data_IF_815384379742
#
_entry.id   IF_815384379742
#
_cell.length_a   1.000
_cell.length_b   1.000
_cell.length_c   1.000
_cell.angle_alpha   90.00
_cell.angle_beta   90.00
_cell.angle_gamma   90.00
#
_symmetry.space_group_name_H-M   'P 1'
#
loop_
_entity.id
_entity.type
_entity.pdbx_description
1 polymer ?
#
# COMPACT_ATOMS: atom_id res chain seq x y z
N UNK A 1 -39.32 10.01 -7.70
CA UNK A 1 -38.32 9.07 -8.81
C UNK A 1 -37.57 10.01 -9.54
N UNK A 2 -36.36 8.95 -9.34
CA UNK A 2 -34.96 9.46 -10.00
C UNK A 2 -34.76 8.75 -11.38
N UNK A 3 -35.22 9.65 -12.27
CA UNK A 3 -34.92 9.14 -13.51
C UNK A 3 -33.12 8.77 -13.77
N UNK A 4 -32.97 7.31 -14.05
CA UNK A 4 -31.82 6.75 -14.94
C UNK A 4 -31.63 7.38 -16.45
N UNK A 5 -30.56 7.99 -16.31
CA UNK A 5 -30.29 8.51 -18.16
C UNK A 5 -28.81 7.65 -18.25
N UNK A 6 -29.29 6.57 -19.06
CA UNK A 6 -27.94 6.17 -19.53
C UNK A 6 -27.14 6.53 -20.79
N UNK A 7 -25.73 7.61 -20.72
CA UNK A 7 -25.26 7.72 -21.87
C UNK A 7 -23.73 7.32 -21.64
N UNK A 8 -23.63 6.27 -23.16
CA UNK A 8 -22.41 5.57 -23.92
C UNK A 8 -21.06 6.36 -23.30
N UNK A 9 -20.69 5.88 -22.57
CA UNK A 9 -19.24 6.28 -22.30
C UNK A 9 -18.20 5.62 -23.58
N UNK A 10 -17.98 6.76 -24.64
CA UNK A 10 -16.83 6.76 -25.51
C UNK A 10 -15.82 7.19 -24.85
N UNK A 11 -14.98 6.43 -24.54
CA UNK A 11 -13.77 5.98 -23.30
C UNK A 11 -13.00 6.40 -24.26
N UNK A 12 -11.91 6.99 -24.22
CA UNK A 12 -10.47 7.34 -25.15
C UNK A 12 -9.88 6.03 -24.70
N UNK A 13 -9.45 5.02 -25.76
CA UNK A 13 -8.30 3.93 -25.37
C UNK A 13 -7.54 3.62 -24.25
N UNK A 14 -6.72 4.80 -24.78
CA UNK A 14 -5.67 5.31 -23.46
C UNK A 14 -5.35 5.45 -22.21
N UNK A 15 -6.33 6.82 -21.79
CA UNK A 15 -6.61 6.61 -20.55
C UNK A 15 -7.69 5.43 -19.76
N UNK A 16 -8.62 4.50 -20.61
CA UNK A 16 -8.58 3.29 -20.35
C UNK A 16 -7.89 1.96 -19.99
N UNK A 17 -6.90 2.10 -20.81
CA UNK A 17 -5.66 1.48 -20.63
C UNK A 17 -5.16 1.45 -19.22
N UNK A 18 -4.11 3.03 -18.84
CA UNK A 18 -3.92 3.31 -17.59
C UNK A 18 -4.66 2.78 -16.72
N UNK A 19 -5.84 3.42 -16.30
CA UNK A 19 -7.30 2.85 -15.32
C UNK A 19 -6.97 1.62 -15.03
N UNK A 20 -7.18 0.69 -16.19
CA UNK A 20 -6.81 -0.71 -16.20
C UNK A 20 -5.91 -1.07 -15.68
N UNK A 21 -4.43 -0.95 -15.93
CA UNK A 21 -3.40 -1.06 -15.34
C UNK A 21 -3.38 -0.91 -14.02
N UNK A 22 -3.59 0.75 -13.22
CA UNK A 22 -3.89 1.17 -11.95
C UNK A 22 -4.80 0.22 -11.16
N UNK A 23 -5.99 0.12 -11.55
CA UNK A 23 -6.49 -0.78 -10.82
C UNK A 23 -6.10 -2.48 -10.83
N UNK A 24 -5.44 -2.93 -11.53
CA UNK A 24 -4.85 -4.73 -11.69
C UNK A 24 -3.39 -4.48 -10.59
N UNK A 25 -3.02 -2.84 -10.51
CA UNK A 25 -1.83 -2.75 -10.13
C UNK A 25 -2.13 -2.96 -8.61
N UNK A 26 -3.14 -2.27 -7.96
CA UNK A 26 -3.39 -2.38 -6.74
C UNK A 26 -4.34 -3.49 -6.26
N UNK A 27 -5.22 -3.92 -6.78
CA UNK A 27 -5.88 -5.50 -6.66
C UNK A 27 -4.50 -6.54 -6.70
N UNK A 28 -3.57 -6.59 -6.93
CA UNK A 28 -2.56 -7.51 -7.20
C UNK A 28 -1.60 -6.85 -5.87
N UNK A 29 -1.46 -5.77 -5.28
CA UNK A 29 -0.47 -5.43 -4.12
C UNK A 29 -2.03 -6.14 -3.06
N UNK A 30 -2.93 -5.83 -3.00
CA UNK A 30 -4.12 -5.88 -2.03
C UNK A 30 -4.01 -7.47 -1.75
N UNK A 31 -3.77 -8.65 -2.64
CA UNK A 31 -3.40 -9.78 -3.05
C UNK A 31 -1.97 -10.32 -2.19
N UNK A 32 -0.98 -9.51 -2.55
CA UNK A 32 -0.03 -9.89 -1.88
C UNK A 32 0.31 -9.46 -0.38
N UNK A 33 -0.18 -8.51 -0.05
CA UNK A 33 -0.90 -8.35 1.50
C UNK A 33 -1.63 -9.31 2.30
N UNK A 34 -2.58 -9.50 1.57
CA UNK A 34 -3.69 -10.78 2.04
C UNK A 34 -2.20 -12.37 1.92
N UNK A 35 -1.63 -12.43 1.34
CA UNK A 35 -0.53 -13.23 1.13
C UNK A 35 0.14 -13.60 2.48
N UNK A 36 0.41 -12.04 2.67
CA UNK A 36 1.54 -11.60 3.84
C UNK A 36 0.58 -11.96 5.57
N UNK A 37 -0.53 -11.53 5.44
CA UNK A 37 -1.57 -12.04 6.73
C UNK A 37 -1.86 -13.21 7.04
N UNK A 38 -1.83 -14.34 5.78
CA UNK A 38 -1.92 -15.94 5.91
C UNK A 38 -0.75 -16.08 6.52
N UNK A 39 0.59 -15.73 5.89
CA UNK A 39 1.92 -16.49 6.53
C UNK A 39 2.71 -16.41 7.61
N UNK A 40 1.77 -15.08 8.01
CA UNK A 40 2.74 -14.28 9.22
C UNK A 40 1.55 -14.19 10.45
N UNK A 41 0.27 -14.89 10.20
CA UNK A 41 -0.68 -14.64 11.17
C UNK A 41 -0.29 -15.21 12.51
N UNK A 42 1.15 -16.07 12.71
CA UNK A 42 2.01 -16.51 13.86
C UNK A 42 2.66 -15.80 14.08
N UNK A 43 3.33 -14.73 13.56
CA UNK A 43 4.19 -14.08 14.41
C UNK A 43 4.16 -12.90 15.53
N UNK A 44 3.72 -13.88 16.47
CA UNK A 44 2.83 -13.45 17.25
C UNK A 44 3.22 -11.97 18.26
N UNK A 45 4.71 -12.04 18.35
CA UNK A 45 5.92 -11.71 19.16
C UNK A 45 6.78 -10.30 18.31
N UNK A 46 6.42 -10.44 16.82
CA UNK A 46 7.27 -9.02 16.06
C UNK A 46 5.64 -7.80 16.44
N UNK A 47 6.91 -6.90 16.85
CA UNK A 47 6.29 -5.53 16.78
C UNK A 47 7.36 -4.17 15.69
N UNK A 48 5.92 -3.86 15.62
CA UNK A 48 6.68 -2.94 13.68
C UNK A 48 6.14 -1.63 13.90
N UNK A 49 7.06 -0.79 13.77
CA UNK A 49 6.35 0.91 13.26
C UNK A 49 5.70 0.98 12.46
N UNK A 50 4.29 1.55 12.76
CA UNK A 50 3.42 1.45 12.18
C UNK A 50 2.71 2.83 12.12
N UNK A 51 2.85 3.79 10.82
CA UNK A 51 2.37 4.82 10.71
C UNK A 51 1.07 4.55 10.45
N UNK A 52 0.21 5.83 10.87
CA UNK A 52 -1.25 5.74 10.07
C UNK A 52 -1.59 6.03 9.05
N UNK A 53 -3.04 6.35 8.56
CA UNK A 53 -3.23 7.04 7.19
C UNK A 53 -3.24 8.28 7.31
N UNK A 54 -3.44 9.20 8.21
CA UNK A 54 -3.16 10.33 8.79
C UNK A 54 -1.49 10.77 8.34
N UNK A 55 -1.15 9.51 8.89
CA UNK A 55 0.91 9.73 8.74
C UNK A 55 1.11 10.13 6.78
N UNK A 56 0.56 9.05 6.70
CA UNK A 56 0.51 9.03 4.79
C UNK A 56 -0.09 10.11 4.22
N UNK A 57 -1.80 10.80 4.66
CA UNK A 57 -1.68 12.05 4.00
C UNK A 57 -1.18 13.16 4.07
N UNK A 58 -0.07 13.05 5.28
CA UNK A 58 1.07 14.08 5.72
C UNK A 58 2.43 13.79 4.36
N UNK A 59 2.47 12.75 5.08
CA UNK A 59 4.27 12.58 4.47
C UNK A 59 3.81 11.10 3.67
N UNK A 60 3.44 10.70 2.78
CA UNK A 60 3.06 9.39 1.80
C UNK A 60 4.50 8.83 1.96
N UNK A 61 5.41 9.79 1.16
CA UNK A 61 6.91 9.08 1.09
C UNK A 61 7.69 8.36 2.12
N UNK A 62 7.22 9.10 3.48
CA UNK A 62 8.18 8.85 4.59
C UNK A 62 7.43 7.59 4.84
N UNK A 63 6.01 7.86 5.20
CA UNK A 63 5.47 6.17 5.55
C UNK A 63 5.55 5.10 4.62
N UNK A 64 5.48 5.48 3.33
CA UNK A 64 5.91 4.45 2.51
C UNK A 64 7.38 3.56 2.45
N UNK A 65 8.62 4.63 3.05
CA UNK A 65 9.65 4.30 3.24
C UNK A 65 9.72 3.24 4.53
N UNK A 66 8.75 3.92 5.58
CA UNK A 66 8.92 3.04 6.65
C UNK A 66 8.08 1.71 6.95
N UNK A 67 6.89 1.73 5.95
CA UNK A 67 6.54 0.58 5.63
C UNK A 67 7.60 -0.83 4.78
N UNK A 68 7.57 0.11 3.34
CA UNK A 68 9.47 -1.19 2.89
C UNK A 68 10.20 -1.32 3.73
N UNK A 69 10.80 -0.79 5.00
CA UNK A 69 11.77 -1.25 5.85
C UNK A 69 10.97 -2.00 7.18
N UNK A 70 9.96 -1.87 6.92
CA UNK A 70 9.42 -2.97 8.53
C UNK A 70 8.83 -4.11 7.81
N UNK A 71 8.72 -4.36 6.36
CA UNK A 71 8.20 -5.36 5.64
C UNK A 71 9.28 -6.02 5.68
N UNK A 72 10.62 -5.64 5.34
CA UNK A 72 11.75 -6.36 5.82
C UNK A 72 12.27 -7.27 6.75
N UNK A 73 11.68 -5.96 7.76
CA UNK A 73 12.10 -6.58 9.47
C UNK A 73 11.24 -7.52 9.63
N UNK A 74 9.59 -7.69 9.22
CA UNK A 74 8.89 -8.39 9.46
C UNK A 74 9.10 -10.14 9.15
N UNK A 75 9.48 -10.03 7.39
CA UNK A 75 10.43 -10.95 7.09
C UNK A 75 11.87 -12.00 7.62
N UNK A 76 12.22 -10.43 8.04
CA UNK A 76 13.63 -11.36 8.67
C UNK A 76 13.23 -12.04 9.90
N UNK A 77 12.12 -11.64 10.83
CA UNK A 77 11.65 -11.76 12.34
C UNK A 77 10.63 -13.41 12.11
N UNK A 78 10.55 -13.36 11.54
CA UNK A 78 9.62 -14.43 10.69
C UNK A 78 10.29 -15.72 10.66
N UNK A 79 11.40 -15.90 10.68
CA UNK A 79 12.06 -16.94 10.54
C UNK A 79 12.34 -17.84 9.32
N UNK A 80 11.10 -17.17 8.22
CA UNK A 80 11.07 -17.80 6.42
C UNK A 80 12.23 -17.42 5.74
N UNK A 81 13.60 -18.04 6.15
CA UNK A 81 14.64 -17.81 5.57
C UNK A 81 14.73 -18.33 4.12
N UNK A 82 13.98 -19.07 3.58
CA UNK A 82 13.93 -20.57 2.92
C UNK A 82 12.93 -20.71 2.04
N UNK A 83 11.78 -19.38 1.81
CA UNK A 83 11.42 -19.56 0.25
C UNK A 83 11.48 -18.39 -0.53
N UNK A 84 12.44 -18.68 -1.68
CA UNK A 84 12.78 -17.58 -2.98
C UNK A 84 11.68 -16.93 -3.60
N UNK A 85 10.38 -17.43 -3.36
CA UNK A 85 9.66 -16.79 -4.04
C UNK A 85 8.94 -15.96 -3.11
N UNK A 86 8.83 -15.24 -1.64
CA UNK A 86 8.07 -14.62 -1.06
C UNK A 86 8.95 -13.17 -0.71
N UNK A 87 10.01 -13.19 -0.83
CA UNK A 87 11.07 -12.45 -0.43
C UNK A 87 11.34 -11.30 -1.84
N UNK A 88 11.42 -10.06 -1.68
CA UNK A 88 10.31 -9.59 -0.54
C UNK A 88 9.25 -8.42 -2.03
N UNK A 89 8.36 -9.10 -2.78
CA UNK A 89 7.59 -8.96 -3.36
C UNK A 89 6.75 -7.37 -3.33
N UNK A 90 6.26 -7.77 -2.16
CA UNK A 90 5.73 -6.25 -0.86
C UNK A 90 6.62 -4.90 -1.28
N UNK A 91 8.00 -4.83 -0.74
CA UNK A 91 8.56 -4.27 0.00
C UNK A 91 9.29 -3.60 -1.88
N UNK A 92 9.70 -4.12 -2.51
CA UNK A 92 9.95 -4.03 -4.11
C UNK A 92 9.04 -2.95 -4.65
N UNK A 93 7.41 -3.45 -4.47
CA UNK A 93 6.34 -2.62 -4.77
C UNK A 93 6.09 -1.09 -3.97
N UNK A 94 6.45 -1.22 -2.68
CA UNK A 94 5.87 -0.19 -2.18
C UNK A 94 7.32 0.85 -2.88
N UNK A 95 9.04 0.42 -2.80
CA UNK A 95 9.03 1.29 -3.30
C UNK A 95 9.05 1.73 -4.98
N UNK A 96 8.52 1.31 -5.74
CA UNK A 96 7.95 1.41 -7.01
C UNK A 96 6.30 3.01 -6.53
N UNK A 97 5.73 2.66 -5.62
CA UNK A 97 4.98 3.64 -5.45
C UNK A 97 5.80 5.01 -4.45
N UNK A 98 7.09 5.41 -4.36
CA UNK A 98 7.42 6.29 -3.55
C UNK A 98 8.04 7.41 -5.05
N UNK A 99 7.04 8.36 -4.71
CA UNK A 99 7.11 9.55 -6.07
C UNK A 99 8.33 10.72 -6.03
N UNK A 100 8.20 11.17 -5.28
CA UNK A 100 9.43 12.01 -5.15
C UNK A 100 10.01 12.42 -3.27
N UNK A 101 11.15 13.12 -2.94
CA UNK A 101 11.18 13.62 -1.76
C UNK A 101 10.26 14.47 -1.46
N UNK A 102 10.00 13.95 0.28
CA UNK A 102 9.10 15.45 1.04
C UNK A 102 10.06 16.57 1.38
N UNK A 103 8.90 17.15 1.87
CA UNK A 103 9.36 18.54 2.95
C UNK A 103 10.05 18.06 4.35
N UNK A 104 10.55 18.88 4.63
CA UNK A 104 11.50 18.67 5.72
C UNK A 104 11.32 18.59 7.20
N UNK A 105 9.85 18.01 7.32
CA UNK A 105 9.22 17.93 8.37
C UNK A 105 8.57 16.44 8.82
N UNK A 106 9.30 15.62 8.03
CA UNK A 106 8.27 14.20 8.26
C UNK A 106 9.22 13.65 9.10
N UNK A 107 8.30 12.63 10.00
CA UNK A 107 9.00 11.64 11.19
C UNK A 107 9.59 10.33 10.29
N UNK A 108 10.85 10.39 11.64
CA UNK A 108 11.51 9.08 11.22
C UNK A 108 10.50 7.95 11.73
N UNK A 109 11.06 6.81 11.30
CA UNK A 109 9.89 5.31 11.53
C UNK A 109 9.99 5.14 12.63
N UNK A 110 10.90 5.22 13.57
CA UNK A 110 10.96 5.46 14.78
C UNK A 110 10.15 5.90 15.95
N UNK A 111 9.51 7.07 15.71
CA UNK A 111 9.01 8.10 15.89
C UNK A 111 7.62 7.33 15.88
N UNK A 112 7.09 6.57 14.97
CA UNK A 112 5.71 6.03 14.61
C UNK A 112 5.60 5.08 15.56
N UNK A 113 4.43 5.09 16.18
CA UNK A 113 4.15 3.72 17.26
C UNK A 113 4.32 1.78 16.90
N UNK A 114 5.22 1.32 17.38
CA UNK A 114 5.14 0.18 17.29
C UNK A 114 3.50 -0.77 17.85
N UNK A 115 3.23 -1.61 16.65
CA UNK A 115 1.96 -2.65 16.19
C UNK A 115 2.34 -4.11 16.26
N UNK A 116 1.38 -5.18 16.71
CA UNK A 116 1.47 -5.71 16.13
C UNK A 116 1.74 -6.28 14.10
N UNK A 117 2.17 -7.37 14.04
CA UNK A 117 2.21 -7.47 12.49
C UNK A 117 0.68 -7.21 11.80
N UNK A 118 0.04 -7.99 12.56
CA UNK A 118 -1.36 -8.06 11.55
C UNK A 118 -1.93 -6.60 11.90
N UNK A 119 -1.90 -5.59 12.72
CA UNK A 119 -2.38 -3.93 13.19
C UNK A 119 -1.47 -3.21 11.79
N UNK A 120 -0.27 -3.76 11.97
CA UNK A 120 0.64 -3.49 10.47
C UNK A 120 -0.10 -3.17 9.54
N UNK A 121 -0.11 -5.07 8.92
CA UNK A 121 -0.75 -5.50 7.64
C UNK A 121 -1.61 -4.56 6.90
N UNK A 122 -2.67 -4.55 8.42
CA UNK A 122 -4.02 -4.21 8.15
C UNK A 122 -4.06 -2.44 7.55
N UNK A 123 -3.06 -1.50 8.46
CA UNK A 123 -2.87 -0.07 8.38
C UNK A 123 -2.30 0.13 6.68
N UNK A 124 -1.45 -1.08 6.60
CA UNK A 124 -0.41 -0.87 4.88
C UNK A 124 -1.76 -1.46 4.11
N UNK A 125 -2.69 -2.30 4.13
CA UNK A 125 -4.08 -2.49 3.09
C UNK A 125 -4.57 -1.13 2.84
N UNK A 126 -4.97 -0.66 4.22
CA UNK A 126 -6.14 0.68 4.34
C UNK A 126 -5.76 1.44 3.35
N UNK A 127 -4.45 1.73 3.37
CA UNK A 127 -3.64 3.06 2.81
C UNK A 127 -3.62 2.12 1.42
N UNK A 128 -3.46 1.64 0.89
CA UNK A 128 -3.25 1.15 -0.47
C UNK A 128 -4.52 0.74 -0.94
N UNK A 129 -5.77 0.60 -0.20
CA UNK A 129 -7.46 0.81 -0.58
C UNK A 129 -7.44 2.58 -1.32
N UNK A 130 -7.20 3.41 -0.36
CA UNK A 130 -7.24 4.65 -0.43
C UNK A 130 -6.38 5.26 -0.98
N UNK A 131 -5.34 4.59 -1.77
CA UNK A 131 -4.78 5.18 -2.81
C UNK A 131 -4.99 4.52 -3.97
N UNK A 132 -6.10 3.90 -4.19
CA UNK A 132 -6.72 2.90 -5.01
C UNK A 132 -7.80 3.77 -5.57
N UNK A 133 -8.82 3.90 -4.05
CA UNK A 133 -10.10 4.88 -4.64
C UNK A 133 -9.33 6.16 -5.10
N UNK A 134 -8.61 7.00 -4.56
CA UNK A 134 -8.11 8.29 -5.32
C UNK A 134 -7.49 8.02 -6.74
N UNK A 135 -7.58 7.20 -7.12
CA UNK A 135 -6.63 7.06 -8.61
C UNK A 135 -8.28 6.91 -9.28
N UNK A 136 -9.15 6.09 -8.41
CA UNK A 136 -10.26 5.88 -9.43
C UNK A 136 -11.44 6.93 -9.33
N UNK A 137 -10.77 8.63 -7.92
CA UNK A 137 -12.20 9.38 -7.83
C UNK A 137 -11.25 10.44 -8.75
N UNK A 138 -10.11 10.54 -9.60
CA UNK A 138 -9.73 11.97 -10.20
C UNK A 138 -10.77 11.98 -11.60
N UNK A 139 -11.33 12.82 -11.82
CA UNK A 139 -11.82 13.62 -13.13
C UNK A 139 -10.52 14.11 -13.82
N UNK A 140 -10.50 13.15 -15.25
CA UNK A 140 -8.99 13.94 -15.66
C UNK A 140 -9.88 15.85 -15.81
N UNK A 141 -9.65 16.46 -14.94
CA UNK A 141 -8.91 17.94 -15.38
C UNK A 141 -7.21 18.14 -15.30
N UNK A 142 -7.11 18.60 -16.33
CA UNK A 142 -7.44 19.94 -17.86
C UNK A 142 -6.21 19.33 -19.15
#
# INVERSE_FOLDING_TARGET
MMEYNSTHCRINISTQLHYFLTVCFYVYMICVVACYFLSYQESFDCRLYTPTLADYQKCPTSTLICFEKEVNVLVLESGNKSSPIYKPKLSIRLKSLIKQKEGANCPDCEAHRERTAKDFLTTLQTILEWMNDQGCRKPSSH
#
